data_IF_619588086681
#
_entry.id   IF_619588086681
#
_cell.length_a   1.000
_cell.length_b   1.000
_cell.length_c   1.000
_cell.angle_alpha   90.00
_cell.angle_beta   90.00
_cell.angle_gamma   90.00
#
_symmetry.space_group_name_H-M   'P 1'
#
loop_
_entity.id
_entity.type
_entity.pdbx_description
1 polymer ?
#
# COMPACT_ATOMS: atom_id res chain seq x y z
N UNK A 1 35.27 37.06 8.61
CA UNK A 1 34.61 35.76 9.08
C UNK A 1 32.75 36.02 8.69
N UNK A 2 33.05 34.93 7.33
CA UNK A 2 32.07 34.80 6.74
C UNK A 2 30.57 34.47 7.73
N UNK A 3 29.37 35.24 8.29
CA UNK A 3 28.77 34.72 8.79
C UNK A 3 27.65 33.29 8.17
N UNK A 4 28.10 32.20 8.31
CA UNK A 4 27.23 31.05 7.58
C UNK A 4 25.56 31.53 7.58
N UNK A 5 24.79 32.27 6.70
CA UNK A 5 23.57 32.64 6.72
C UNK A 5 22.98 30.77 6.62
N UNK A 6 22.88 29.71 7.22
CA UNK A 6 22.31 28.50 7.00
C UNK A 6 21.02 29.30 7.11
N UNK A 7 19.90 29.76 5.77
CA UNK A 7 18.79 29.34 5.31
C UNK A 7 18.36 28.04 4.91
N UNK A 8 18.38 27.41 6.45
CA UNK A 8 17.65 25.95 6.12
C UNK A 8 16.44 26.17 6.21
N UNK A 9 16.19 27.06 5.05
CA UNK A 9 14.58 26.31 4.24
C UNK A 9 14.94 25.00 4.36
N UNK A 10 13.73 23.89 5.02
CA UNK A 10 13.41 22.44 4.87
C UNK A 10 13.00 23.07 3.02
N UNK A 11 14.02 22.55 2.31
CA UNK A 11 12.70 22.12 0.95
C UNK A 11 12.27 21.00 1.27
N UNK A 12 11.02 21.65 2.11
CA UNK A 12 9.44 20.76 1.97
C UNK A 12 9.03 20.35 0.56
N UNK A 13 10.08 19.51 -0.19
CA UNK A 13 9.12 18.48 -1.07
C UNK A 13 8.45 17.41 0.18
N UNK A 14 6.94 17.98 0.11
CA UNK A 14 6.00 17.76 0.70
C UNK A 14 6.11 15.58 0.69
N UNK A 15 6.39 15.53 1.72
CA UNK A 15 6.97 13.93 1.48
C UNK A 15 5.52 13.23 1.76
N UNK A 16 4.69 13.82 2.26
CA UNK A 16 3.19 13.78 2.04
C UNK A 16 2.75 13.04 0.82
N UNK A 17 3.43 14.16 -0.31
CA UNK A 17 3.07 13.84 -1.83
C UNK A 17 3.35 12.60 -1.72
N UNK A 18 5.13 12.57 -1.67
CA UNK A 18 6.08 11.32 -1.97
C UNK A 18 5.14 9.66 -1.20
N UNK A 19 4.89 9.82 -0.21
CA UNK A 19 4.10 8.69 0.20
C UNK A 19 2.36 8.41 -0.19
N UNK A 20 2.03 9.41 -0.96
CA UNK A 20 0.68 9.38 -1.11
C UNK A 20 0.32 8.25 -1.78
N UNK A 21 -0.49 7.60 -1.09
CA UNK A 21 -1.73 6.63 -2.01
C UNK A 21 -2.22 6.95 -3.43
N UNK A 22 -1.99 6.67 -4.48
CA UNK A 22 -2.52 6.69 -5.45
C UNK A 22 -4.12 6.66 -5.23
N UNK A 23 -4.95 7.86 -5.70
CA UNK A 23 -6.35 7.20 -5.92
C UNK A 23 -6.84 5.84 -6.69
N UNK A 24 -7.98 5.19 -6.45
CA UNK A 24 -7.94 4.04 -7.31
C UNK A 24 -8.49 4.41 -8.73
N UNK A 25 -7.74 3.45 -9.80
CA UNK A 25 -7.97 3.96 -10.75
C UNK A 25 -9.61 3.40 -11.36
N UNK A 26 -9.72 4.14 -12.39
CA UNK A 26 -11.35 4.21 -13.34
C UNK A 26 -11.49 3.04 -13.63
N UNK A 27 -9.93 1.90 -14.27
CA UNK A 27 -10.34 0.60 -14.39
C UNK A 27 -10.79 -0.61 -13.96
N UNK A 28 -10.15 -0.10 -12.35
CA UNK A 28 -10.31 -0.48 -11.35
C UNK A 28 -12.03 -0.72 -10.81
N UNK A 29 -12.21 0.31 -10.44
CA UNK A 29 -13.66 1.20 -10.33
C UNK A 29 -14.66 0.43 -11.64
N UNK A 30 -14.67 0.39 -13.29
CA UNK A 30 -15.17 -0.05 -14.46
C UNK A 30 -14.95 -2.18 -14.44
N UNK A 31 -13.74 -2.27 -13.25
CA UNK A 31 -13.96 -3.86 -13.45
C UNK A 31 -14.93 -4.17 -12.07
N UNK A 32 -14.84 -3.83 -11.21
CA UNK A 32 -15.85 -3.97 -9.73
C UNK A 32 -17.82 -3.61 -10.28
N UNK A 33 -17.47 -2.92 -11.42
CA UNK A 33 -19.24 -2.61 -11.89
C UNK A 33 -19.20 -3.50 -12.42
N UNK A 34 -18.34 -4.15 -13.63
CA UNK A 34 -18.45 -5.46 -14.12
C UNK A 34 -18.85 -6.46 -13.73
N UNK A 35 -18.37 -6.76 -12.08
CA UNK A 35 -18.36 -7.57 -11.76
C UNK A 35 -20.06 -7.67 -11.14
N UNK A 36 -20.44 -6.74 -10.21
CA UNK A 36 -21.31 -6.64 -10.04
C UNK A 36 -22.62 -6.89 -10.96
N UNK A 37 -22.17 -6.25 -12.43
CA UNK A 37 -23.47 -6.52 -13.32
C UNK A 37 -22.99 -8.25 -13.64
N UNK A 38 -22.14 -8.85 -13.44
CA UNK A 38 -22.25 -10.42 -13.81
C UNK A 38 -22.67 -11.07 -12.65
N UNK A 39 -22.79 -10.96 -11.30
CA UNK A 39 -23.20 -11.41 -10.59
C UNK A 39 -24.77 -10.67 -10.19
N UNK A 40 -25.17 -9.76 -10.73
CA UNK A 40 -26.49 -9.87 -10.40
C UNK A 40 -27.36 -9.89 -12.23
N UNK A 41 -26.36 -10.65 -13.38
CA UNK A 41 -27.14 -11.41 -14.65
C UNK A 41 -27.59 -12.97 -13.91
N UNK A 42 -26.47 -13.12 -13.16
CA UNK A 42 -26.51 -14.55 -12.38
C UNK A 42 -27.47 -15.01 -11.85
N UNK A 43 -27.94 -14.13 -10.70
CA UNK A 43 -28.96 -13.86 -9.39
C UNK A 43 -30.28 -14.12 -10.17
N UNK A 44 -30.52 -13.29 -11.45
CA UNK A 44 -31.49 -13.10 -12.31
C UNK A 44 -31.83 -14.19 -13.05
N UNK A 45 -30.85 -15.05 -13.57
CA UNK A 45 -30.76 -16.35 -14.25
C UNK A 45 -31.27 -17.22 -13.51
N UNK A 46 -30.62 -17.61 -12.01
CA UNK A 46 -30.86 -18.07 -11.08
C UNK A 46 -32.48 -18.08 -10.51
N UNK A 47 -32.68 -17.27 -10.43
CA UNK A 47 -34.25 -16.58 -9.91
C UNK A 47 -35.30 -17.48 -11.18
N UNK A 48 -35.50 -17.33 -12.22
CA UNK A 48 -35.68 -17.91 -13.46
C UNK A 48 -35.76 -19.27 -13.44
N UNK A 49 -34.79 -19.63 -13.26
CA UNK A 49 -34.85 -21.18 -13.69
C UNK A 49 -35.27 -21.82 -12.03
N UNK A 50 -34.81 -21.32 -10.45
CA UNK A 50 -36.09 -21.78 -9.81
C UNK A 50 -37.83 -21.57 -9.76
N UNK A 51 -37.83 -20.35 -10.52
CA UNK A 51 -39.30 -19.94 -10.94
C UNK A 51 -39.59 -21.12 -12.07
N UNK A 52 -39.16 -21.53 -13.02
CA UNK A 52 -39.14 -22.07 -13.79
C UNK A 52 -39.64 -23.85 -13.29
N UNK A 53 -38.56 -24.73 -12.52
CA UNK A 53 -38.58 -25.63 -11.64
C UNK A 53 -39.82 -25.72 -10.82
N UNK A 54 -40.09 -24.51 -10.51
CA UNK A 54 -41.75 -24.64 -9.53
C UNK A 54 -43.09 -24.82 -10.39
N UNK A 55 -42.72 -24.04 -11.13
CA UNK A 55 -43.75 -24.21 -12.27
C UNK A 55 -43.93 -25.42 -12.82
N UNK A 56 -42.95 -26.24 -13.36
CA UNK A 56 -42.99 -27.82 -13.32
C UNK A 56 -43.51 -28.54 -12.41
N UNK A 57 -43.44 -28.50 -11.18
CA UNK A 57 -43.68 -29.05 -10.51
C UNK A 57 -44.92 -28.99 -9.60
N UNK A 58 -45.45 -27.88 -10.13
CA UNK A 58 -47.00 -27.30 -9.69
C UNK A 58 -47.83 -27.63 -10.45
N UNK A 59 -47.81 -28.51 -11.82
CA UNK A 59 -48.35 -28.68 -13.05
C UNK A 59 -49.65 -30.49 -12.16
N UNK A 60 -50.73 -30.01 -12.73
CA UNK A 60 -52.12 -30.88 -12.07
C UNK A 60 -51.98 -31.49 -13.71
N UNK A 61 -52.69 -33.38 -13.28
CA UNK A 61 -52.82 -33.76 -14.52
C UNK A 61 -54.34 -33.13 -15.02
N UNK A 62 -54.63 -33.36 -16.46
CA UNK A 62 -55.40 -32.78 -17.34
C UNK A 62 -55.27 -31.05 -17.34
N UNK A 63 -54.78 -30.31 -17.32
CA UNK A 63 -54.90 -29.11 -17.18
C UNK A 63 -53.63 -28.94 -18.55
N UNK A 64 -53.78 -27.41 -18.96
CA UNK A 64 -52.43 -27.46 -20.46
C UNK A 64 -51.22 -27.15 -19.60
N UNK A 65 -50.31 -27.37 -20.10
CA UNK A 65 -49.06 -27.04 -19.16
C UNK A 65 -48.02 -25.87 -19.64
N UNK A 66 -48.16 -25.22 -18.17
CA UNK A 66 -47.57 -24.11 -18.19
C UNK A 66 -45.78 -23.94 -18.77
N UNK A 67 -44.49 -24.94 -18.67
CA UNK A 67 -43.82 -24.99 -19.12
C UNK A 67 -43.37 -26.47 -19.24
N UNK A 68 -42.70 -26.99 -20.50
CA UNK A 68 -41.88 -28.30 -20.30
C UNK A 68 -40.69 -28.50 -19.45
N UNK A 69 -40.44 -29.74 -18.97
CA UNK A 69 -39.11 -30.41 -18.90
C UNK A 69 -38.11 -29.74 -19.84
N UNK A 70 -38.16 -29.61 -20.48
CA UNK A 70 -36.95 -29.41 -21.95
C UNK A 70 -36.81 -27.40 -21.66
N UNK A 71 -37.61 -27.28 -21.50
CA UNK A 71 -37.72 -25.74 -21.74
C UNK A 71 -37.20 -25.12 -19.47
N UNK A 72 -37.45 -25.70 -18.98
CA UNK A 72 -37.18 -25.97 -17.38
C UNK A 72 -35.46 -25.84 -17.45
N UNK A 73 -34.94 -27.22 -18.29
CA UNK A 73 -33.63 -27.74 -18.24
C UNK A 73 -32.88 -26.43 -19.57
N UNK A 74 -33.07 -26.18 -20.46
CA UNK A 74 -33.22 -24.96 -21.58
C UNK A 74 -32.33 -23.96 -20.79
N UNK A 75 -33.19 -23.43 -19.84
CA UNK A 75 -32.97 -22.26 -18.25
C UNK A 75 -32.03 -22.71 -17.64
N UNK A 76 -31.87 -23.50 -17.26
CA UNK A 76 -30.75 -24.31 -16.83
C UNK A 76 -29.44 -24.23 -17.32
N UNK A 77 -29.47 -24.53 -18.31
CA UNK A 77 -28.49 -24.57 -19.19
C UNK A 77 -27.45 -23.09 -19.46
N UNK A 78 -28.62 -22.24 -19.83
CA UNK A 78 -28.17 -20.55 -19.36
C UNK A 78 -27.72 -20.04 -18.12
N UNK A 79 -27.61 -21.00 -17.20
CA UNK A 79 -26.89 -20.75 -15.90
C UNK A 79 -25.43 -20.59 -16.00
N UNK A 80 -24.57 -21.88 -16.83
CA UNK A 80 -23.17 -22.30 -17.09
C UNK A 80 -22.83 -21.20 -17.50
N UNK A 81 -23.04 -20.43 -18.81
CA UNK A 81 -22.70 -18.86 -19.55
C UNK A 81 -22.29 -17.17 -18.66
N UNK A 82 -23.46 -17.75 -17.63
CA UNK A 82 -23.62 -16.64 -16.23
C UNK A 82 -22.46 -16.56 -15.31
N UNK A 83 -22.26 -18.14 -14.90
CA UNK A 83 -21.21 -18.17 -14.07
C UNK A 83 -19.74 -18.12 -14.84
N UNK A 84 -19.74 -18.19 -15.82
CA UNK A 84 -18.32 -18.32 -16.59
C UNK A 84 -18.29 -17.13 -16.96
N UNK A 85 -19.26 -15.84 -16.90
CA UNK A 85 -18.98 -14.51 -17.31
C UNK A 85 -18.83 -13.85 -15.70
N UNK A 86 -19.08 -14.33 -14.78
CA UNK A 86 -18.87 -13.97 -13.34
C UNK A 86 -17.52 -14.11 -13.40
N UNK A 87 -16.79 -15.29 -13.70
CA UNK A 87 -15.70 -15.64 -13.23
C UNK A 87 -14.43 -15.14 -13.77
N UNK A 88 -14.69 -14.63 -15.58
CA UNK A 88 -14.35 -13.90 -15.83
C UNK A 88 -13.89 -12.16 -15.56
N UNK A 89 -15.37 -11.73 -15.04
CA UNK A 89 -15.44 -10.73 -14.15
C UNK A 89 -14.65 -10.82 -13.15
N UNK A 90 -14.91 -11.30 -12.35
CA UNK A 90 -13.72 -11.56 -10.98
C UNK A 90 -12.34 -11.72 -11.32
N UNK A 91 -12.05 -12.32 -12.73
CA UNK A 91 -10.38 -12.60 -12.79
C UNK A 91 -9.94 -11.26 -13.20
N UNK A 92 -10.57 -10.49 -13.62
CA UNK A 92 -10.44 -9.37 -14.39
C UNK A 92 -10.33 -8.02 -13.14
N UNK A 93 -11.20 -7.98 -12.58
CA UNK A 93 -11.08 -7.74 -10.93
C UNK A 93 -9.41 -7.74 -10.36
N UNK A 94 -9.28 -8.78 -10.33
CA UNK A 94 -8.14 -9.34 -9.25
C UNK A 94 -6.91 -8.83 -9.91
N UNK A 95 -7.08 -9.07 -11.66
CA UNK A 95 -5.75 -8.75 -12.22
C UNK A 95 -5.69 -6.60 -12.35
N UNK A 96 -6.41 -6.04 -12.37
CA UNK A 96 -6.27 -4.64 -12.24
C UNK A 96 -6.21 -4.54 -10.77
N UNK A 97 -6.91 -4.58 -10.08
CA UNK A 97 -6.55 -4.77 -8.57
C UNK A 97 -5.07 -5.17 -7.98
N UNK A 98 -4.33 -6.34 -8.03
CA UNK A 98 -3.11 -6.48 -8.49
C UNK A 98 -2.04 -5.79 -9.25
N UNK A 99 -2.82 -5.30 -10.19
CA UNK A 99 -2.00 -4.40 -11.06
C UNK A 99 -1.70 -2.91 -10.48
N UNK A 100 -2.56 -2.46 -9.25
CA UNK A 100 -2.86 -0.94 -8.66
C UNK A 100 -2.15 -1.14 -7.46
N UNK A 101 -2.23 -2.21 -6.90
CA UNK A 101 -1.54 -2.98 -5.68
C UNK A 101 0.22 -2.69 -6.03
N UNK A 102 0.73 -3.30 -7.27
CA UNK A 102 2.26 -3.75 -7.99
C UNK A 102 2.68 -2.11 -7.63
N UNK A 103 1.92 -0.99 -8.44
CA UNK A 103 1.83 0.00 -9.35
C UNK A 103 2.54 0.75 -7.71
N UNK A 104 1.23 0.46 -7.21
CA UNK A 104 1.24 1.61 -5.22
C UNK A 104 2.30 1.25 -4.77
N UNK A 105 2.86 -0.07 -4.40
CA UNK A 105 4.06 -0.50 -3.90
C UNK A 105 5.26 0.02 -4.34
N UNK A 106 5.56 -0.14 -5.63
CA UNK A 106 6.51 0.65 -6.57
C UNK A 106 6.92 2.04 -5.87
N UNK A 107 6.17 3.06 -6.57
CA UNK A 107 5.97 3.88 -5.94
C UNK A 107 6.14 3.95 -4.79
N UNK A 108 5.50 3.77 -3.32
CA UNK A 108 5.74 3.71 -2.32
C UNK A 108 7.26 3.75 -1.35
N UNK A 109 7.91 2.19 -2.14
CA UNK A 109 9.07 1.64 -2.08
C UNK A 109 10.47 2.90 -2.64
N UNK A 110 10.33 3.30 -3.90
CA UNK A 110 10.74 4.60 -4.57
C UNK A 110 10.67 6.13 -3.45
N UNK A 111 9.48 6.36 -2.71
CA UNK A 111 9.35 7.77 -1.96
C UNK A 111 9.83 6.98 -0.68
N UNK A 112 10.14 5.81 -0.18
CA UNK A 112 10.59 5.63 0.95
C UNK A 112 12.15 5.50 0.84
N UNK A 113 13.10 5.13 -0.07
CA UNK A 113 14.23 5.59 -0.79
C UNK A 113 14.48 6.99 -0.72
N UNK A 114 14.14 7.76 -1.33
CA UNK A 114 14.34 9.49 -1.33
C UNK A 114 14.21 9.54 -0.25
N UNK A 115 13.23 9.42 0.77
CA UNK A 115 12.80 9.80 1.97
C UNK A 115 14.32 9.30 3.15
N UNK A 116 14.76 8.15 3.03
CA UNK A 116 15.68 7.30 3.55
C UNK A 116 17.01 8.04 2.91
N UNK A 117 17.69 8.28 2.00
CA UNK A 117 18.71 9.36 1.43
C UNK A 117 18.56 10.54 2.11
N UNK A 118 17.52 11.25 2.31
CA UNK A 118 17.30 12.70 2.75
C UNK A 118 17.59 12.95 3.80
N UNK A 119 17.26 11.81 4.93
CA UNK A 119 17.44 11.48 6.46
C UNK A 119 18.72 10.93 6.38
N UNK A 120 19.52 10.55 5.35
CA UNK A 120 20.99 10.04 5.81
C UNK A 120 21.96 11.06 5.24
N UNK A 121 21.35 11.91 4.56
CA UNK A 121 22.29 13.38 4.23
C UNK A 121 22.28 14.62 5.22
N UNK A 122 21.15 14.66 5.67
CA UNK A 122 20.97 15.13 7.34
C UNK A 122 21.48 14.49 8.40
N UNK A 123 21.76 13.66 8.31
CA UNK A 123 22.67 12.72 9.63
C UNK A 123 23.95 13.19 9.35
N UNK A 124 24.20 13.25 7.70
CA UNK A 124 25.37 13.35 7.64
C UNK A 124 25.91 14.74 7.99
N UNK A 125 24.92 15.99 7.52
CA UNK A 125 25.07 17.40 7.92
C UNK A 125 25.15 17.18 9.31
N UNK A 126 24.61 16.64 10.06
CA UNK A 126 24.70 17.20 11.64
C UNK A 126 25.77 16.33 12.46
N UNK A 127 26.30 15.16 11.81
CA UNK A 127 27.63 15.09 11.94
C UNK A 127 28.61 15.48 11.74
N UNK A 128 28.78 16.14 10.66
CA UNK A 128 29.74 17.30 10.24
C UNK A 128 29.84 18.49 10.88
N UNK A 129 28.83 18.69 11.98
CA UNK A 129 28.72 20.13 12.69
C UNK A 129 28.91 19.88 14.65
N UNK A 130 28.47 18.57 14.67
CA UNK A 130 28.60 17.64 15.71
C UNK A 130 30.26 17.95 16.24
N UNK A 131 30.64 16.96 15.40
CA UNK A 131 32.48 16.60 15.66
C UNK A 131 33.04 17.78 15.81
N UNK A 132 33.23 18.52 15.16
CA UNK A 132 34.12 19.62 14.98
C UNK A 132 33.47 20.68 16.89
N UNK A 133 32.58 20.85 16.73
CA UNK A 133 31.30 21.25 18.08
C UNK A 133 32.17 20.39 19.35
N UNK A 134 32.25 19.39 19.38
CA UNK A 134 32.74 18.52 20.56
C UNK A 134 34.00 18.90 20.77
N UNK A 135 35.40 18.57 19.72
CA UNK A 135 36.51 19.04 19.58
C UNK A 135 37.22 20.35 20.20
N UNK A 136 35.95 21.21 19.38
CA UNK A 136 35.94 22.70 19.62
C UNK A 136 36.16 23.09 21.52
N UNK A 137 35.02 22.14 21.77
CA UNK A 137 34.37 21.95 23.17
C UNK A 137 35.60 22.12 24.04
N UNK A 138 36.38 21.37 23.73
CA UNK A 138 36.93 20.33 24.72
C UNK A 138 38.47 21.03 24.64
N UNK A 139 38.71 21.74 23.67
CA UNK A 139 39.57 22.33 23.27
C UNK A 139 40.01 23.47 24.22
N UNK A 140 38.58 24.50 24.21
CA UNK A 140 38.01 25.61 25.11
C UNK A 140 38.16 25.54 26.81
N UNK A 141 37.66 24.05 26.90
CA UNK A 141 37.70 23.54 28.31
C UNK A 141 39.35 23.62 28.64
N UNK A 142 39.96 23.29 28.10
CA UNK A 142 41.29 22.14 28.63
C UNK A 142 42.13 23.75 28.55
N UNK A 143 41.90 25.12 27.91
CA UNK A 143 42.36 26.21 28.09
C UNK A 143 42.01 26.99 28.94
N UNK A 144 41.17 26.43 30.11
CA UNK A 144 40.34 27.23 31.27
C UNK A 144 39.50 27.75 31.08
N UNK A 145 38.69 28.02 30.12
CA UNK A 145 37.69 28.91 29.86
C UNK A 145 36.39 27.94 30.50
N UNK A 146 35.62 29.24 30.79
CA UNK A 146 34.18 28.61 31.17
C UNK A 146 33.26 28.40 30.22
N UNK A 147 32.58 26.47 30.38
CA UNK A 147 31.73 26.67 29.08
C UNK A 147 30.59 25.92 30.53
N UNK A 148 29.40 26.21 29.36
CA UNK A 148 28.09 25.44 30.31
C UNK A 148 28.45 24.17 30.40
N UNK A 149 28.13 23.65 31.74
CA UNK A 149 28.64 22.50 32.24
C UNK A 149 27.85 21.49 31.37
N UNK A 150 26.53 21.76 30.84
CA UNK A 150 25.49 20.82 29.89
C UNK A 150 26.21 21.01 28.63
N UNK A 151 27.27 21.49 27.87
CA UNK A 151 27.22 21.75 26.44
C UNK A 151 28.24 20.21 26.54
N UNK A 152 29.19 19.75 27.47
CA UNK A 152 29.71 18.30 26.77
C UNK A 152 28.87 17.42 26.78
N UNK A 153 27.95 17.37 27.69
CA UNK A 153 26.81 16.07 27.58
C UNK A 153 26.13 16.04 26.59
N UNK A 154 25.41 17.23 26.59
CA UNK A 154 24.84 17.53 24.86
C UNK A 154 25.40 16.84 23.62
N UNK A 155 26.33 17.25 23.04
CA UNK A 155 27.10 17.21 22.20
C UNK A 155 27.04 15.43 22.59
N UNK A 156 27.31 14.61 23.28
CA UNK A 156 27.78 13.33 23.77
C UNK A 156 26.40 12.55 23.14
N UNK A 157 25.35 13.49 23.81
CA UNK A 157 23.71 12.30 23.61
C UNK A 157 23.35 12.72 22.43
N UNK A 158 23.59 14.09 21.22
CA UNK A 158 23.49 14.12 20.32
C UNK A 158 24.21 13.48 19.20
N UNK A 159 25.62 13.42 18.93
CA UNK A 159 26.26 11.95 18.56
C UNK A 159 25.68 10.76 18.90
N UNK A 160 25.36 10.40 20.15
CA UNK A 160 24.72 8.93 20.42
C UNK A 160 23.29 8.67 19.69
N UNK A 161 22.57 9.84 19.59
CA UNK A 161 21.41 10.04 18.84
C UNK A 161 21.56 10.03 17.12
N UNK A 162 22.69 10.54 17.00
CA UNK A 162 22.71 10.34 15.26
C UNK A 162 23.33 9.23 14.50
N UNK A 163 24.02 8.19 15.76
CA UNK A 163 24.87 7.44 15.39
C UNK A 163 23.50 6.09 15.72
N UNK A 164 22.52 5.80 16.34
CA UNK A 164 21.54 5.22 16.77
C UNK A 164 20.15 5.39 15.58
N UNK A 165 19.91 6.53 15.12
CA UNK A 165 19.67 7.10 13.86
C UNK A 165 20.02 6.40 12.45
N UNK A 166 21.25 6.37 12.32
CA UNK A 166 22.06 5.95 11.34
C UNK A 166 22.01 4.13 11.04
N UNK A 167 21.95 3.84 12.71
CA UNK A 167 21.68 2.10 12.72
C UNK A 167 20.08 1.94 12.06
N UNK A 168 19.68 2.50 12.78
CA UNK A 168 18.04 2.23 12.71
C UNK A 168 17.72 2.65 10.51
N UNK A 169 18.35 3.63 10.26
CA UNK A 169 18.02 3.65 8.86
C UNK A 169 18.84 2.95 7.87
N UNK A 170 20.33 2.25 8.33
CA UNK A 170 20.41 0.96 7.47
C UNK A 170 20.22 -0.50 7.83
N UNK A 171 19.21 -0.66 9.28
CA UNK A 171 18.57 -1.86 9.42
C UNK A 171 17.30 -1.94 8.54
N UNK A 172 16.50 -0.78 8.72
CA UNK A 172 15.09 -0.73 7.68
C UNK A 172 15.68 -0.68 5.81
N UNK A 173 16.85 -0.49 5.97
CA UNK A 173 17.46 -0.57 4.10
C UNK A 173 17.93 -1.94 4.02
N UNK A 174 18.26 -2.65 4.74
CA UNK A 174 18.40 -4.03 5.05
C UNK A 174 17.32 -4.85 4.99
N UNK A 175 16.14 -4.93 6.01
CA UNK A 175 15.40 -5.55 5.75
C UNK A 175 14.27 -5.04 4.56
N UNK A 176 14.18 -3.67 3.21
CA UNK A 176 13.54 -3.54 2.84
C UNK A 176 14.52 -4.55 1.60
N UNK A 177 15.82 -4.43 1.50
CA UNK A 177 16.47 -5.60 0.51
C UNK A 177 15.74 -6.75 0.78
N UNK A 178 16.05 -7.29 2.17
CA UNK A 178 15.63 -8.91 1.91
C UNK A 178 13.98 -9.25 2.00
N UNK A 179 13.65 -7.91 1.51
CA UNK A 179 11.82 -8.67 1.50
C UNK A 179 11.71 -8.14 -0.20
N UNK A 180 12.81 -7.67 -0.56
CA UNK A 180 12.39 -7.96 -2.42
C UNK A 180 12.22 -9.59 -3.38
N UNK A 181 12.06 -10.11 -1.85
CA UNK A 181 11.45 -11.63 -2.45
C UNK A 181 9.76 -11.15 -2.04
N UNK A 182 9.35 -12.52 -2.66
CA UNK A 182 7.62 -11.65 -2.98
C UNK A 182 6.73 -11.70 -1.16
N UNK A 183 5.73 -10.67 -1.42
CA UNK A 183 5.72 -10.13 0.17
C UNK A 183 4.56 -11.33 0.71
N UNK A 184 4.88 -12.03 1.19
CA UNK A 184 3.27 -13.08 1.95
C UNK A 184 2.59 -12.89 2.01
N UNK A 185 1.61 -13.47 0.86
CA UNK A 185 0.01 -13.03 1.04
C UNK A 185 -0.45 -13.21 2.67
N UNK A 186 -0.14 -14.25 3.59
CA UNK A 186 -0.39 -13.72 4.85
C UNK A 186 -0.21 -12.62 5.63
N UNK A 187 0.26 -12.16 5.13
CA UNK A 187 0.74 -10.24 5.64
C UNK A 187 -0.36 -9.34 5.89
N UNK A 188 -1.22 -9.75 4.78
CA UNK A 188 -2.29 -9.03 4.14
C UNK A 188 -3.80 -9.35 4.59
N UNK A 189 -3.80 -10.53 5.34
CA UNK A 189 -4.91 -10.92 5.85
C UNK A 189 -5.28 -10.41 7.59
N UNK A 190 -4.30 -8.79 7.88
CA UNK A 190 -4.75 -8.76 8.74
C UNK A 190 -5.17 -7.33 9.04
N UNK A 191 -5.24 -6.64 7.66
CA UNK A 191 -5.89 -5.54 7.22
C UNK A 191 -7.43 -5.11 6.83
N UNK A 192 -7.78 -6.22 6.65
CA UNK A 192 -9.18 -6.34 6.58
C UNK A 192 -10.18 -6.51 8.12
#
# INVERSE_FOLDING_TARGET
>A
MAMLKAKTKPAGEDYIDLLAVPPKPESLLKAEQALHGAVAAREAGQVKHVEAMRLLERQVAGQPQAITRAQADEIGQTLAGLYATEDDAQAALEAEAKAFEDATVARLLDGLEILADTVGERLNELDRLVDPATVAAVEIRQRGFVLPNSLLPRLRDLRSGIENMRRLLNASRRHAKASDGPIPQSAWRLAR
#
